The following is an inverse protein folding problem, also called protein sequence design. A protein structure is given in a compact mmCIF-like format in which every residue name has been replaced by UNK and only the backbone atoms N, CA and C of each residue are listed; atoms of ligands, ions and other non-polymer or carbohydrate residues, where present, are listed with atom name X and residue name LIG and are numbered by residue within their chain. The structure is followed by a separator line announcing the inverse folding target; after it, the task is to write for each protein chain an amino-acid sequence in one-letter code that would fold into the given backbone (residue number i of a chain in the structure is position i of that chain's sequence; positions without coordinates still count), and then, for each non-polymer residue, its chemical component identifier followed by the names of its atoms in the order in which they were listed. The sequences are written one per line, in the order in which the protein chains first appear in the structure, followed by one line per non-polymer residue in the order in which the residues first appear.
data_IF_183226088785
#
_entry.id   IF_183226088785
#
_cell.length_a   1.000
_cell.length_b   1.000
_cell.length_c   1.000
_cell.angle_alpha   90.00
_cell.angle_beta   90.00
_cell.angle_gamma   90.00
#
_symmetry.space_group_name_H-M   'P 1'
#
loop_
_entity.id
_entity.type
_entity.pdbx_description
1 polymer ?
#
# COMPACT_ATOMS: atom_id res chain seq x y z
N UNK A 1 -32.51 7.06 -26.67
CA UNK A 1 -30.67 7.16 -25.41
C UNK A 1 -30.37 5.88 -25.22
N UNK A 2 -28.86 5.87 -25.31
CA UNK A 2 -27.85 4.65 -24.98
C UNK A 2 -28.47 4.14 -23.83
N UNK A 3 -28.72 2.95 -23.32
CA UNK A 3 -28.46 2.95 -21.97
C UNK A 3 -26.83 2.93 -21.38
N UNK A 4 -27.04 3.10 -20.24
CA UNK A 4 -25.48 3.66 -19.64
C UNK A 4 -24.92 2.55 -19.10
N UNK A 5 -25.51 1.47 -19.08
CA UNK A 5 -24.75 -0.04 -18.65
C UNK A 5 -24.20 -0.34 -20.18
N UNK A 6 -24.95 -0.27 -21.53
CA UNK A 6 -24.69 -0.42 -22.78
C UNK A 6 -23.69 0.57 -23.13
N UNK A 7 -23.24 1.56 -22.99
CA UNK A 7 -22.17 2.48 -23.20
C UNK A 7 -20.85 1.82 -22.64
N UNK A 8 -21.13 1.13 -21.43
CA UNK A 8 -19.89 0.70 -20.57
C UNK A 8 -19.18 -0.26 -21.30
N UNK A 9 -20.32 -1.44 -21.34
CA UNK A 9 -20.28 -2.75 -21.88
C UNK A 9 -19.21 -2.59 -23.35
N UNK A 10 -19.96 -1.28 -24.15
CA UNK A 10 -19.11 -0.91 -25.55
C UNK A 10 -17.64 -0.62 -25.14
N UNK A 11 -17.72 0.14 -23.88
CA UNK A 11 -16.35 0.65 -23.74
C UNK A 11 -14.97 -0.40 -23.09
N UNK A 12 -15.83 -0.98 -22.45
CA UNK A 12 -15.48 -2.48 -22.52
C UNK A 12 -14.82 -3.38 -23.11
N UNK A 13 -15.95 -3.48 -24.17
CA UNK A 13 -15.39 -4.15 -25.65
C UNK A 13 -14.02 -3.51 -26.23
N UNK A 14 -13.76 -2.58 -26.39
CA UNK A 14 -12.45 -1.95 -26.75
C UNK A 14 -11.45 -2.42 -26.00
N UNK A 15 -11.17 -2.74 -24.95
CA UNK A 15 -10.27 -3.82 -24.56
C UNK A 15 -9.59 -4.75 -25.73
N UNK A 16 -10.87 -5.41 -25.98
CA UNK A 16 -10.62 -6.94 -26.78
C UNK A 16 -10.11 -6.07 -28.05
N UNK A 17 -11.24 -5.52 -28.83
CA UNK A 17 -10.96 -5.01 -30.36
C UNK A 17 -9.70 -4.30 -30.54
N UNK A 18 -9.35 -3.60 -29.15
CA UNK A 18 -8.45 -2.51 -29.95
C UNK A 18 -9.06 -1.39 -30.58
N UNK A 19 -10.04 -0.82 -31.18
CA UNK A 19 -10.47 -0.35 -31.81
C UNK A 19 -10.88 1.04 -31.07
N UNK A 20 -9.37 2.18 -31.56
CA UNK A 20 -9.71 3.51 -30.85
C UNK A 20 -10.64 4.41 -31.54
N UNK A 21 -11.16 4.26 -33.00
CA UNK A 21 -12.03 4.66 -33.13
C UNK A 21 -13.51 5.06 -32.54
N UNK A 22 -13.80 3.35 -32.24
CA UNK A 22 -14.53 2.67 -31.33
C UNK A 22 -15.02 3.21 -29.66
N UNK A 23 -13.45 4.11 -29.18
CA UNK A 23 -13.36 4.50 -28.18
C UNK A 23 -14.42 6.16 -28.28
N UNK A 24 -13.90 6.86 -29.33
CA UNK A 24 -13.93 8.48 -29.17
C UNK A 24 -15.28 8.77 -29.15
N UNK A 25 -16.70 8.09 -29.53
CA UNK A 25 -17.68 8.17 -29.32
C UNK A 25 -18.05 7.72 -27.78
N UNK A 26 -17.27 7.16 -26.90
CA UNK A 26 -17.77 6.37 -25.60
C UNK A 26 -17.31 7.12 -24.42
N UNK A 27 -16.22 8.01 -24.91
CA UNK A 27 -15.39 8.37 -23.53
C UNK A 27 -15.48 9.86 -23.86
N UNK A 28 -15.11 10.65 -22.57
CA UNK A 28 -15.18 12.42 -23.12
C UNK A 28 -13.67 12.57 -23.54
N UNK A 29 -13.45 13.16 -24.14
CA UNK A 29 -11.60 13.90 -24.51
C UNK A 29 -11.27 14.40 -23.01
N UNK A 30 -11.70 15.08 -22.43
CA UNK A 30 -11.41 15.50 -21.23
C UNK A 30 -11.73 14.60 -20.01
N UNK A 31 -11.85 13.20 -20.03
CA UNK A 31 -12.28 12.18 -18.56
C UNK A 31 -11.23 12.47 -18.16
N UNK A 32 -12.04 12.38 -16.36
CA UNK A 32 -11.20 12.51 -15.29
C UNK A 32 -11.46 10.79 -14.59
N UNK A 33 -10.14 11.00 -14.39
CA UNK A 33 -9.76 9.84 -13.98
C UNK A 33 -8.90 9.23 -12.68
N UNK A 34 -9.61 8.81 -11.78
CA UNK A 34 -8.81 8.23 -10.17
C UNK A 34 -8.91 6.46 -9.94
N UNK A 35 -7.42 6.74 -9.68
CA UNK A 35 -7.22 5.28 -9.68
C UNK A 35 -5.37 5.42 -9.32
N UNK A 36 -5.07 4.14 -8.69
CA UNK A 36 -3.70 3.76 -8.80
C UNK A 36 -2.60 5.03 -7.76
N UNK A 37 -3.49 5.74 -6.69
CA UNK A 37 -2.69 6.86 -6.01
C UNK A 37 -2.99 7.90 -7.09
N UNK A 38 -3.71 8.32 -8.37
CA UNK A 38 -3.15 8.85 -9.07
C UNK A 38 -4.82 9.69 -9.61
N UNK A 39 -4.62 10.98 -9.90
CA UNK A 39 -5.86 11.71 -10.12
C UNK A 39 -5.39 12.33 -12.04
N UNK A 40 -5.88 11.50 -13.22
CA UNK A 40 -5.50 12.34 -14.02
C UNK A 40 -6.20 12.87 -15.09
N UNK A 41 -6.16 13.67 -15.70
CA UNK A 41 -7.14 14.17 -16.86
C UNK A 41 -6.83 13.58 -18.28
N UNK A 42 -7.73 13.17 -19.30
CA UNK A 42 -7.97 13.56 -20.34
C UNK A 42 -7.56 11.51 -21.05
N UNK A 43 -8.72 11.56 -22.48
CA UNK A 43 -8.61 10.15 -22.89
C UNK A 43 -7.50 9.09 -23.44
N UNK A 44 -6.44 10.04 -23.25
CA UNK A 44 -5.17 9.56 -23.89
C UNK A 44 -4.44 8.51 -22.52
N UNK A 45 -4.98 8.66 -21.60
CA UNK A 45 -4.70 8.05 -20.41
C UNK A 45 -5.66 6.20 -20.46
N UNK A 46 -6.70 6.66 -21.70
CA UNK A 46 -7.45 5.06 -21.20
C UNK A 46 -6.88 4.39 -22.41
N UNK A 47 -6.42 5.39 -23.54
CA UNK A 47 -5.87 4.54 -25.02
C UNK A 47 -4.44 4.04 -24.09
N UNK A 48 -3.92 4.31 -23.43
CA UNK A 48 -2.29 4.01 -22.77
C UNK A 48 -3.09 2.64 -22.23
N UNK A 49 -4.46 2.47 -21.07
CA UNK A 49 -4.71 1.48 -20.85
C UNK A 49 -5.22 0.21 -21.67
N UNK A 50 -5.47 0.60 -23.01
CA UNK A 50 -6.10 0.00 -23.59
C UNK A 50 -5.04 -0.87 -24.65
N UNK A 51 -4.21 -0.11 -25.20
CA UNK A 51 -2.87 -0.75 -26.00
C UNK A 51 -2.04 -1.80 -24.76
N UNK A 52 -1.56 -1.67 -24.09
CA UNK A 52 -0.65 -2.12 -22.61
C UNK A 52 0.34 -3.15 -23.12
N UNK A 53 1.62 -1.98 -23.73
CA UNK A 53 2.73 -2.92 -24.14
C UNK A 53 3.30 -4.51 -23.44
N UNK A 54 3.66 -5.22 -23.95
CA UNK A 54 3.96 -6.74 -23.57
C UNK A 54 2.91 -7.36 -23.09
N UNK A 55 1.68 -6.92 -23.19
CA UNK A 55 0.48 -7.68 -22.63
C UNK A 55 -0.53 -7.61 -23.86
N UNK A 56 -0.78 -8.81 -24.82
CA UNK A 56 -1.38 -9.05 -26.04
C UNK A 56 -3.00 -9.69 -25.91
N UNK A 57 -3.60 -9.90 -26.91
CA UNK A 57 -4.70 -10.50 -27.02
C UNK A 57 -5.72 -10.74 -25.90
N UNK A 58 -6.23 -9.38 -25.16
CA UNK A 58 -7.46 -9.29 -24.11
C UNK A 58 -8.33 -9.80 -24.43
N UNK A 59 -8.90 -10.70 -23.15
CA UNK A 59 -9.96 -10.91 -23.35
C UNK A 59 -10.79 -10.50 -22.16
N UNK A 60 -11.84 -10.14 -22.52
CA UNK A 60 -12.48 -9.47 -21.04
C UNK A 60 -14.16 -10.09 -20.95
N UNK A 61 -14.02 -10.49 -18.95
CA UNK A 61 -15.04 -10.80 -18.80
C UNK A 61 -15.84 -9.92 -17.95
N UNK A 62 -17.05 -9.95 -17.80
CA UNK A 62 -17.95 -8.65 -17.06
C UNK A 62 -18.64 -9.94 -16.05
N UNK A 63 -17.86 -9.34 -14.78
CA UNK A 63 -18.08 -10.21 -13.75
C UNK A 63 -19.33 -9.28 -12.78
N UNK A 64 -19.65 -8.24 -13.05
CA UNK A 64 -20.81 -7.55 -12.02
C UNK A 64 -21.04 -6.50 -12.91
N UNK A 65 -22.16 -5.62 -13.05
CA UNK A 65 -22.86 -4.55 -13.78
C UNK A 65 -23.81 -4.34 -12.79
N UNK A 66 -23.92 -3.18 -12.77
CA UNK A 66 -24.72 -2.12 -11.70
C UNK A 66 -25.33 -0.90 -12.26
N UNK A 67 -26.38 -0.54 -12.57
CA UNK A 67 -26.42 1.21 -13.31
C UNK A 67 -27.58 1.12 -11.98
N UNK A 68 -26.97 2.54 -12.37
CA UNK A 68 -28.14 3.44 -11.36
C UNK A 68 -27.62 5.37 -11.34
N UNK A 69 -28.66 5.66 -11.91
CA UNK A 69 -28.42 7.54 -12.67
C UNK A 69 -27.72 7.12 -13.63
N UNK A 70 -26.87 8.18 -13.16
CA UNK A 70 -25.43 8.35 -14.02
C UNK A 70 -24.78 7.91 -13.94
N UNK A 71 -24.28 6.52 -13.06
CA UNK A 71 -23.55 6.01 -12.67
C UNK A 71 -23.62 4.63 -13.13
N UNK A 72 -22.74 3.70 -13.46
CA UNK A 72 -22.18 2.27 -14.13
C UNK A 72 -21.45 1.84 -12.94
N UNK A 73 -21.06 0.93 -12.08
CA UNK A 73 -20.34 -0.13 -11.91
C UNK A 73 -20.09 -1.14 -12.23
N UNK A 74 -18.78 -1.98 -12.10
CA UNK A 74 -18.19 -2.63 -12.96
C UNK A 74 -17.23 -3.49 -12.08
N UNK A 75 -17.61 -4.90 -12.07
CA UNK A 75 -16.25 -5.91 -11.29
C UNK A 75 -15.97 -6.82 -12.76
N UNK A 76 -14.52 -6.97 -13.21
CA UNK A 76 -14.54 -7.33 -14.54
C UNK A 76 -13.25 -8.01 -14.35
N UNK A 77 -13.22 -8.96 -15.17
CA UNK A 77 -11.58 -9.72 -15.23
C UNK A 77 -11.22 -9.91 -16.68
N UNK A 78 -9.58 -8.99 -16.39
CA UNK A 78 -8.92 -9.38 -18.29
C UNK A 78 -8.01 -10.41 -18.19
N UNK A 79 -7.77 -10.78 -19.47
CA UNK A 79 -7.21 -11.89 -19.42
C UNK A 79 -5.79 -11.50 -20.67
N UNK A 80 -5.24 -11.61 -20.29
CA UNK A 80 -4.27 -11.43 -21.48
C UNK A 80 -3.26 -12.26 -21.96
N UNK A 81 -2.31 -12.42 -23.26
CA UNK A 81 -1.12 -13.19 -23.02
C UNK A 81 -0.23 -12.36 -23.16
N UNK A 82 0.94 -12.86 -22.30
CA UNK A 82 2.21 -11.98 -21.64
C UNK A 82 3.08 -12.47 -22.68
N UNK A 83 3.83 -11.38 -23.47
CA UNK A 83 4.37 -11.18 -24.89
C UNK A 83 5.61 -12.09 -24.75
N UNK A 84 6.54 -11.70 -23.45
CA UNK A 84 7.79 -12.06 -23.01
C UNK A 84 7.94 -13.83 -22.89
N UNK A 85 6.49 -14.23 -22.27
CA UNK A 85 6.01 -15.61 -21.61
C UNK A 85 5.46 -16.52 -22.71
N UNK A 86 4.78 -15.86 -23.34
CA UNK A 86 3.68 -16.44 -23.87
C UNK A 86 2.95 -17.22 -23.16
N UNK A 87 2.82 -16.81 -21.85
CA UNK A 87 1.92 -17.45 -20.59
C UNK A 87 0.50 -16.49 -20.62
N UNK A 88 -0.62 -16.98 -20.48
CA UNK A 88 -1.71 -16.04 -20.02
C UNK A 88 -1.49 -15.70 -19.04
N UNK A 89 -2.11 -14.12 -18.39
CA UNK A 89 -1.87 -13.57 -17.21
C UNK A 89 -3.30 -13.04 -16.91
N UNK A 90 -4.01 -12.84 -15.78
CA UNK A 90 -4.91 -12.44 -15.38
C UNK A 90 -4.89 -10.90 -14.17
N UNK A 91 -5.55 -10.22 -14.41
CA UNK A 91 -5.85 -8.97 -13.64
C UNK A 91 -7.78 -8.90 -13.66
N UNK A 92 -8.01 -8.64 -12.16
CA UNK A 92 -8.98 -8.42 -11.69
C UNK A 92 -9.01 -7.02 -12.05
N UNK A 93 -10.86 -6.45 -11.97
CA UNK A 93 -10.58 -5.00 -11.17
C UNK A 93 -12.12 -4.63 -11.00
N UNK A 94 -12.05 -3.77 -10.13
CA UNK A 94 -13.19 -2.82 -9.94
C UNK A 94 -13.77 -1.18 -11.02
N UNK A 95 -14.36 -0.68 -11.38
CA UNK A 95 -14.71 0.45 -12.01
C UNK A 95 -16.30 1.15 -11.44
N UNK A 96 -16.24 2.25 -11.37
CA UNK A 96 -17.16 3.31 -11.67
C UNK A 96 -17.10 4.39 -12.00
N UNK A 97 -18.11 4.20 -13.09
CA UNK A 97 -18.05 5.20 -13.96
C UNK A 97 -18.78 6.24 -13.89
N UNK A 98 -18.99 7.79 -14.30
CA UNK A 98 -20.11 8.64 -14.42
C UNK A 98 -20.26 8.87 -15.69
N UNK A 99 -21.20 8.93 -16.06
CA UNK A 99 -21.79 9.55 -17.75
C UNK A 99 -22.72 10.51 -17.83
N UNK A 100 -22.32 11.26 -19.01
CA UNK A 100 -23.18 12.50 -19.29
C UNK A 100 -23.63 12.31 -20.65
N UNK A 101 -24.72 12.91 -20.82
CA UNK A 101 -25.30 12.52 -22.26
C UNK A 101 -24.89 11.21 -23.06
N UNK A 102 -24.64 10.27 -22.46
CA UNK A 102 -24.02 8.59 -22.95
C UNK A 102 -22.37 8.74 -23.27
N UNK A 103 -21.82 9.67 -22.72
CA UNK A 103 -20.61 9.45 -22.78
C UNK A 103 -19.99 9.70 -21.46
N UNK A 104 -19.02 8.87 -21.09
CA UNK A 104 -18.28 8.15 -20.23
C UNK A 104 -17.42 9.39 -19.50
N UNK A 105 -17.57 10.22 -18.57
CA UNK A 105 -16.79 11.84 -18.26
C UNK A 105 -16.08 11.55 -17.23
N UNK A 106 -16.58 10.78 -16.19
CA UNK A 106 -15.25 10.81 -15.30
C UNK A 106 -15.52 8.60 -14.95
N UNK A 107 -13.96 8.22 -14.57
CA UNK A 107 -14.66 7.07 -13.50
C UNK A 107 -13.78 7.14 -12.35
N UNK A 108 -13.60 6.48 -11.24
CA UNK A 108 -13.18 5.53 -10.03
C UNK A 108 -13.04 4.36 -10.44
N UNK A 109 -11.73 3.50 -10.19
CA UNK A 109 -11.39 2.12 -9.59
C UNK A 109 -10.43 1.90 -9.54
N UNK A 110 -9.56 0.58 -9.24
CA UNK A 110 -8.47 -0.23 -9.21
C UNK A 110 -8.49 -1.32 -9.56
N UNK A 111 -7.43 -1.86 -9.70
CA UNK A 111 -7.06 -3.36 -10.52
C UNK A 111 -6.30 -3.90 -9.52
N UNK A 112 -6.11 -5.42 -9.21
CA UNK A 112 -4.85 -5.98 -9.06
C UNK A 112 -3.62 -6.07 -9.65
N UNK A 113 -3.36 -5.25 -9.69
CA UNK A 113 -1.65 -5.01 -9.64
C UNK A 113 -0.79 -6.05 -9.12
N UNK A 114 -1.01 -6.45 -7.77
CA UNK A 114 -0.15 -7.03 -7.09
C UNK A 114 -0.19 -8.74 -8.03
N UNK A 115 -1.54 -9.08 -8.22
CA UNK A 115 -1.70 -10.53 -8.83
C UNK A 115 -0.68 -10.31 -10.31
N UNK A 116 -1.44 -9.31 -11.02
CA UNK A 116 -0.95 -9.11 -12.34
C UNK A 116 0.83 -9.35 -12.10
N UNK A 117 1.59 -8.59 -11.43
CA UNK A 117 2.97 -8.30 -11.49
C UNK A 117 3.86 -9.65 -10.61
N UNK A 118 3.04 -10.04 -10.02
CA UNK A 118 3.31 -11.43 -9.27
C UNK A 118 3.10 -12.55 -10.85
N UNK A 119 2.24 -12.81 -11.16
CA UNK A 119 1.80 -14.01 -12.27
C UNK A 119 3.42 -13.33 -13.64
N UNK A 120 3.45 -11.94 -14.02
CA UNK A 120 4.44 -11.74 -14.63
C UNK A 120 5.68 -11.98 -14.61
N UNK A 121 6.50 -12.45 -13.02
CA UNK A 121 7.69 -12.72 -12.19
C UNK A 121 8.49 -11.51 -12.10
N UNK A 122 7.63 -10.77 -12.24
CA UNK A 122 8.54 -9.01 -11.67
C UNK A 122 8.46 -8.49 -10.23
N UNK A 123 7.42 -9.29 -9.49
CA UNK A 123 7.77 -9.59 -7.66
C UNK A 123 8.30 -10.86 -7.47
N UNK A 124 9.23 -10.83 -6.38
CA UNK A 124 9.74 -12.36 -5.82
C UNK A 124 8.17 -13.19 -5.29
N UNK A 125 8.72 -14.32 -5.59
CA UNK A 125 7.36 -15.49 -5.32
C UNK A 125 7.33 -15.53 -4.10
N UNK A 126 8.16 -14.86 -3.17
CA UNK A 126 7.77 -14.75 -1.39
C UNK A 126 8.06 -13.52 -0.86
N UNK A 127 7.10 -12.79 -0.81
CA UNK A 127 7.74 -11.46 -0.01
C UNK A 127 8.72 -12.05 0.92
N UNK A 128 9.86 -11.92 1.25
CA UNK A 128 10.88 -12.48 2.12
C UNK A 128 10.39 -12.33 3.48
N UNK A 129 10.16 -13.57 4.57
CA UNK A 129 9.25 -13.25 5.64
C UNK A 129 10.28 -12.54 6.50
N UNK A 130 9.71 -11.42 7.11
CA UNK A 130 10.40 -10.80 8.41
C UNK A 130 10.95 -12.06 9.24
N UNK A 131 9.92 -12.86 9.39
CA UNK A 131 10.80 -14.01 10.53
C UNK A 131 11.57 -14.80 10.10
N UNK A 132 12.35 -15.13 8.37
CA UNK A 132 13.42 -16.08 8.08
C UNK A 132 14.93 -15.59 8.16
N UNK A 133 15.47 -13.92 8.88
CA UNK A 133 16.05 -13.44 9.15
C UNK A 133 16.10 -12.83 10.65
N UNK A 134 16.20 -13.13 11.72
CA UNK A 134 15.76 -12.19 12.18
C UNK A 134 16.27 -10.62 12.38
N UNK A 135 15.52 -9.76 11.46
CA UNK A 135 15.74 -8.39 12.08
C UNK A 135 14.63 -8.16 12.46
N UNK A 136 14.24 -8.09 13.38
CA UNK A 136 13.08 -7.05 14.76
C UNK A 136 14.17 -6.24 15.86
N UNK A 137 13.54 -5.01 15.72
CA UNK A 137 14.14 -4.64 16.83
C UNK A 137 14.25 -5.18 18.37
N UNK A 138 12.88 -6.16 18.84
CA UNK A 138 12.93 -6.79 20.27
C UNK A 138 13.75 -7.48 19.95
N UNK A 139 14.29 -8.15 18.82
CA UNK A 139 15.33 -9.52 18.98
C UNK A 139 16.52 -9.06 18.73
N UNK A 140 16.91 -7.90 18.63
CA UNK A 140 18.21 -7.28 18.49
C UNK A 140 18.33 -6.48 20.13
N UNK A 141 17.44 -6.29 21.07
CA UNK A 141 17.34 -5.55 22.05
C UNK A 141 16.62 -6.61 23.11
N UNK A 142 17.11 -8.23 23.25
CA UNK A 142 16.83 -8.57 24.35
C UNK A 142 16.80 -8.56 25.93
N UNK A 143 17.98 -7.72 26.18
CA UNK A 143 18.60 -7.01 27.55
C UNK A 143 18.88 -5.71 27.15
N UNK A 144 19.46 -5.09 28.30
CA UNK A 144 20.06 -3.44 28.02
C UNK A 144 21.19 -4.05 27.12
N UNK A 145 20.93 -2.84 26.30
CA UNK A 145 22.06 -2.68 24.80
C UNK A 145 22.34 -1.46 25.37
N UNK A 146 23.73 -1.23 25.07
CA UNK A 146 24.37 -0.21 24.95
C UNK A 146 23.32 1.09 23.66
N UNK A 147 23.92 2.45 23.84
CA UNK A 147 22.82 3.13 22.78
C UNK A 147 23.75 3.22 21.76
N UNK A 148 24.91 3.19 21.51
CA UNK A 148 25.46 3.27 19.89
C UNK A 148 25.01 1.74 19.34
N UNK A 149 24.89 0.51 19.81
CA UNK A 149 24.61 -0.96 19.63
C UNK A 149 23.17 -0.75 19.11
N UNK A 150 22.38 0.12 19.50
CA UNK A 150 20.80 0.22 19.81
C UNK A 150 20.74 0.80 18.59
N UNK A 151 21.08 1.88 18.51
CA UNK A 151 21.04 2.93 17.34
C UNK A 151 21.43 2.16 15.92
N UNK A 152 22.78 1.70 16.16
CA UNK A 152 23.02 0.56 14.81
C UNK A 152 22.06 -0.34 14.28
N UNK A 153 21.28 -1.66 15.20
CA UNK A 153 20.11 -2.09 15.29
C UNK A 153 19.00 -1.17 14.59
N UNK A 154 18.67 -0.49 15.19
CA UNK A 154 17.16 0.71 14.74
C UNK A 154 17.68 0.61 12.86
N UNK A 155 18.96 1.45 12.73
CA UNK A 155 19.25 1.51 11.75
C UNK A 155 19.68 0.60 10.61
N UNK A 156 19.70 -1.19 11.27
CA UNK A 156 19.68 -2.37 10.12
C UNK A 156 17.95 -2.45 9.94
N UNK A 157 17.36 -2.63 11.26
CA UNK A 157 15.48 -2.66 10.88
C UNK A 157 14.94 -1.74 9.90
N UNK A 158 15.63 -0.50 10.01
CA UNK A 158 15.22 0.44 8.72
C UNK A 158 15.87 0.54 7.49
N UNK A 159 16.65 -0.86 7.18
CA UNK A 159 17.02 -0.83 6.34
C UNK A 159 18.33 0.55 5.54
N UNK A 160 19.04 1.52 6.83
CA UNK A 160 19.75 2.18 6.71
C UNK A 160 21.36 1.68 6.62
N UNK A 161 21.44 0.58 7.34
CA UNK A 161 22.99 0.34 7.53
C UNK A 161 22.52 -1.69 6.79
N UNK A 162 23.72 -2.16 6.06
CA UNK A 162 23.60 -3.05 5.47
C UNK A 162 23.22 -3.99 6.51
N UNK A 163 22.29 -5.68 6.28
CA UNK A 163 22.45 -6.46 7.11
C UNK A 163 23.72 -7.07 7.25
N UNK A 164 24.81 -6.99 6.59
CA UNK A 164 25.72 -7.86 6.70
C UNK A 164 27.25 -7.09 7.21
N UNK A 165 26.76 -5.37 7.42
CA UNK A 165 27.69 -4.62 7.29
C UNK A 165 28.38 -5.10 9.26
N UNK A 166 29.10 -4.17 9.27
CA UNK A 166 29.62 -4.36 10.78
C UNK A 166 29.82 -3.22 11.71
N UNK A 167 29.32 -3.07 12.69
CA UNK A 167 29.26 -1.67 13.70
C UNK A 167 30.67 -0.58 13.44
N UNK A 168 31.15 -1.13 13.28
CA UNK A 168 32.80 -0.50 13.19
C UNK A 168 32.86 -0.10 11.95
N UNK A 169 32.10 -0.22 10.95
CA UNK A 169 32.02 0.56 10.06
C UNK A 169 31.34 1.64 9.74
N UNK A 170 30.39 2.03 10.68
CA UNK A 170 29.61 3.08 10.50
C UNK A 170 29.36 3.52 12.03
N UNK A 171 30.35 3.10 13.06
CA UNK A 171 30.45 3.70 14.83
C UNK A 171 31.17 5.59 14.55
N UNK A 172 31.57 6.19 13.86
CA UNK A 172 31.64 7.40 13.44
C UNK A 172 30.19 8.19 13.36
N UNK A 173 29.60 7.23 13.05
CA UNK A 173 28.35 8.18 12.69
C UNK A 173 27.34 8.26 14.37
N UNK A 174 28.01 7.43 15.55
CA UNK A 174 27.05 7.51 17.02
C UNK A 174 28.44 8.44 18.07
N UNK A 175 29.61 9.00 17.47
CA UNK A 175 30.27 9.45 18.27
C UNK A 175 30.48 11.05 18.01
N UNK A 176 30.11 11.53 17.14
CA UNK A 176 29.51 12.92 17.35
C UNK A 176 28.34 13.77 17.17
N UNK A 177 27.75 14.87 16.64
CA UNK A 177 26.43 15.38 16.21
C UNK A 177 25.98 15.09 14.91
N UNK A 178 26.10 14.12 14.86
CA UNK A 178 25.94 13.51 13.29
C UNK A 178 24.12 14.03 13.00
N UNK A 179 24.09 14.48 11.90
CA UNK A 179 22.59 14.37 11.83
C UNK A 179 21.67 13.28 11.84
N UNK A 180 22.29 11.94 11.16
CA UNK A 180 21.47 10.36 11.25
C UNK A 180 21.74 10.12 12.48
N UNK A 181 22.53 9.80 13.27
CA UNK A 181 23.06 9.14 15.00
C UNK A 181 21.60 10.20 15.67
N UNK A 182 21.60 11.17 15.48
CA UNK A 182 20.45 12.01 16.05
C UNK A 182 19.12 11.70 16.21
N UNK A 183 18.59 11.39 14.41
CA UNK A 183 17.41 10.90 14.15
C UNK A 183 16.88 10.07 14.44
N UNK A 184 18.11 8.55 14.71
CA UNK A 184 17.98 7.31 15.09
C UNK A 184 17.58 7.46 16.78
N UNK A 185 18.40 8.22 17.58
CA UNK A 185 18.30 8.51 18.91
C UNK A 185 16.95 9.20 19.16
N UNK A 186 16.64 10.13 18.73
CA UNK A 186 15.27 11.05 18.97
C UNK A 186 14.18 9.19 18.78
N UNK A 187 14.43 8.94 17.60
CA UNK A 187 13.42 7.14 17.10
C UNK A 187 13.38 6.77 18.30
N UNK A 188 14.43 5.88 18.68
CA UNK A 188 14.67 4.87 20.04
C UNK A 188 13.94 5.93 21.62
N UNK A 189 14.15 7.22 21.23
CA UNK A 189 13.22 7.88 22.73
C UNK A 189 11.78 7.96 22.18
N UNK A 190 11.74 8.36 21.35
CA UNK A 190 10.34 8.23 20.85
C UNK A 190 9.24 6.55 20.70
N UNK A 191 10.51 5.82 21.23
CA UNK A 191 9.41 4.60 21.35
C UNK A 191 9.76 3.96 23.04
N UNK A 192 10.49 4.50 23.76
CA UNK A 192 10.68 4.93 25.26
C UNK A 192 9.05 5.57 25.32
N UNK A 193 8.96 6.37 24.82
CA UNK A 193 8.01 7.28 25.16
C UNK A 193 6.50 7.03 25.40
N UNK A 194 5.99 6.01 24.14
CA UNK A 194 4.82 5.44 23.47
C UNK A 194 5.36 3.76 24.46
N UNK A 195 6.22 3.55 25.05
CA UNK A 195 6.09 2.20 25.71
C UNK A 195 6.24 1.16 25.60
N UNK A 196 7.10 1.31 23.94
CA UNK A 196 8.03 -0.11 23.69
C UNK A 196 9.00 -0.23 23.58
N UNK A 197 10.02 0.58 24.24
CA UNK A 197 11.30 0.30 24.97
C UNK A 197 11.33 0.90 26.47
N UNK A 198 12.29 0.43 26.98
CA UNK A 198 13.09 0.88 28.19
C UNK A 198 14.17 1.74 27.94
N UNK A 199 14.32 2.48 28.84
CA UNK A 199 15.57 3.02 29.10
C UNK A 199 16.32 3.07 30.76
N UNK A 200 17.39 3.16 30.28
CA UNK A 200 18.49 3.52 31.85
C UNK A 200 19.11 4.31 31.71
N UNK A 201 20.07 4.99 32.60
CA UNK A 201 21.46 6.13 32.50
C UNK A 201 21.23 7.04 31.96
N UNK A 202 19.78 7.37 32.12
CA UNK A 202 19.92 8.64 30.94
C UNK A 202 19.87 8.70 29.51
N UNK A 203 19.41 7.40 28.92
CA UNK A 203 19.49 7.32 27.55
C UNK A 203 20.80 6.28 26.65
N UNK A 204 21.24 5.79 28.07
CA UNK A 204 22.52 5.21 27.90
C UNK A 204 22.51 3.52 27.18
N UNK A 205 21.38 3.35 28.13
CA UNK A 205 21.62 1.54 27.30
C UNK A 205 19.63 2.09 26.96
N UNK A 206 19.19 0.47 26.34
CA UNK A 206 17.21 0.10 25.74
C UNK A 206 17.60 -1.28 25.90
N UNK A 207 16.79 -1.59 25.79
CA UNK A 207 15.73 -2.55 25.69
C UNK A 207 14.60 -2.86 25.56
N UNK A 208 13.82 -4.25 24.99
CA UNK A 208 12.50 -4.07 24.54
C UNK A 208 12.01 -4.31 25.93
N UNK A 209 10.82 -3.12 25.72
CA UNK A 209 9.23 -3.29 26.88
C UNK A 209 9.09 -4.61 26.86
N UNK A 210 9.13 -5.32 28.04
CA UNK A 210 8.50 -6.66 28.57
C UNK A 210 6.99 -6.19 28.39
N UNK A 211 6.18 -6.83 28.32
CA UNK A 211 4.71 -6.60 28.50
C UNK A 211 4.01 -6.96 29.86
N UNK A 212 4.27 -5.73 30.12
CA UNK A 212 3.47 -5.27 31.97
C UNK A 212 2.21 -6.19 31.63
N UNK A 213 2.35 -7.09 32.99
CA UNK A 213 0.98 -8.09 33.01
C UNK A 213 -0.17 -6.83 33.75
N UNK A 214 -1.19 -6.95 32.90
CA UNK A 214 -1.84 -5.38 32.59
C UNK A 214 -1.63 -4.62 34.20
N UNK A 215 -0.95 -3.57 34.06
CA UNK A 215 -1.21 -2.88 34.84
C UNK A 215 -1.60 -1.58 34.46
N UNK A 216 -2.81 -1.10 35.20
CA UNK A 216 -3.86 0.06 34.22
C UNK A 216 -3.12 0.90 33.74
N UNK A 217 -3.49 1.59 32.13
CA UNK A 217 -3.40 2.31 31.13
C UNK A 217 -2.59 3.82 32.00
N UNK A 218 -1.62 4.17 31.56
CA UNK A 218 -1.04 5.22 31.82
C UNK A 218 -2.23 6.93 31.60
N UNK A 219 -3.04 6.87 32.95
CA UNK A 219 -3.83 7.86 32.71
C UNK A 219 -3.46 9.34 31.85
N UNK A 220 -4.16 9.19 30.98
CA UNK A 220 -4.16 10.81 29.85
C UNK A 220 -4.79 11.42 30.93
N UNK A 221 -3.77 12.50 31.42
CA UNK A 221 -4.31 14.05 31.53
C UNK A 221 -4.95 14.67 30.48
N UNK A 222 -6.50 14.22 30.28
CA UNK A 222 -7.45 15.13 29.55
C UNK A 222 -7.33 16.53 30.60
N UNK A 223 -6.73 17.65 29.94
CA UNK A 223 -7.29 19.14 30.88
C UNK A 223 -8.38 19.31 30.78
N UNK A 224 -9.41 18.94 31.56
CA UNK A 224 -10.44 18.91 31.96
C UNK A 224 -11.23 18.27 32.96
N UNK A 225 -11.06 18.68 34.15
CA UNK A 225 -11.61 17.40 35.16
C UNK A 225 -13.06 16.75 35.25
N UNK A 226 -13.23 15.92 34.49
CA UNK A 226 -14.84 14.96 34.28
C UNK A 226 -14.58 13.92 34.47
N UNK A 227 -14.70 12.88 35.27
CA UNK A 227 -14.46 11.19 35.05
C UNK A 227 -16.17 10.95 34.88
N UNK A 228 -16.25 10.67 33.40
CA UNK A 228 -17.29 9.33 33.51
C UNK A 228 -16.20 7.37 33.20
N UNK A 229 -16.87 7.06 33.89
CA UNK A 229 -17.10 5.57 34.09
C UNK A 229 -17.69 5.07 32.42
N UNK A 230 -16.85 4.23 31.90
CA UNK A 230 -17.25 3.65 31.03
C UNK A 230 -17.23 2.11 31.01
N UNK A 231 -18.88 1.80 31.26
CA UNK A 231 -19.62 0.47 31.55
C UNK A 231 -18.60 -0.88 30.99
N UNK A 232 -18.61 -1.65 31.10
CA UNK A 232 -17.69 -2.89 30.17
C UNK A 232 -18.77 -4.11 29.64
N UNK A 233 -18.49 -4.61 28.33
CA UNK A 233 -19.35 -5.36 28.64
C UNK A 233 -19.63 -5.98 26.78
N UNK A 234 -18.86 -6.63 25.83
CA UNK A 234 -19.42 -7.33 24.74
C UNK A 234 -18.53 -8.44 24.81
N UNK A 235 -18.63 -9.79 25.37
CA UNK A 235 -18.70 -10.99 24.21
C UNK A 235 -18.75 -11.13 22.89
N UNK A 236 -18.42 -12.17 22.36
CA UNK A 236 -17.98 -12.27 20.75
C UNK A 236 -19.49 -13.61 20.48
N UNK A 237 -19.81 -13.17 19.27
CA UNK A 237 -21.01 -14.14 18.69
C UNK A 237 -20.15 -14.19 17.13
#
# INVERSE_FOLDING_TARGET
MSDNADVVRRYLRVFETQDMEALKPLVAEDVRIHGAGMSVRGRRFVEGAIRTPGLSHCRLRVDDLFAAGDRVVTAFTLTYRHDLSGRDIGMTGVKSYRLKDGVIVEFWGETDLYTLLRQAALLPVRIPSFADERVGLKAELPDWVDAHSALYQLGRVLGIFPLDGKFMDVQYMFWDDHPLGNALRATLLGLVDAGVLETRGGGQEFRWALPHGAGPAPAVKTGDGAVTEAVTGIEPA
#
